data_IF_320707414304
#
_entry.id   IF_320707414304
#
_cell.length_a   1.000
_cell.length_b   1.000
_cell.length_c   1.000
_cell.angle_alpha   90.00
_cell.angle_beta   90.00
_cell.angle_gamma   90.00
#
_symmetry.space_group_name_H-M   'P 1'
#
loop_
_entity.id
_entity.type
_entity.pdbx_description
1 polymer ?
#
# COMPACT_ATOMS: atom_id res chain seq x y z
N UNK A 1 -28.73 2.67 27.85
CA UNK A 1 -27.81 3.30 26.67
C UNK A 1 -27.81 1.42 25.81
N UNK A 2 -28.27 1.68 24.49
CA UNK A 2 -28.68 0.75 23.69
C UNK A 2 -27.90 -0.90 23.51
N UNK A 3 -27.89 -1.93 23.61
CA UNK A 3 -26.87 -2.63 23.08
C UNK A 3 -26.45 -2.86 21.93
N UNK A 4 -27.17 -2.46 20.99
CA UNK A 4 -26.41 -2.06 19.40
C UNK A 4 -25.32 -1.11 19.49
N UNK A 5 -24.86 -0.19 20.31
CA UNK A 5 -23.69 0.19 19.87
C UNK A 5 -22.27 -0.53 20.56
N UNK A 6 -22.27 -1.35 21.37
CA UNK A 6 -21.45 -2.04 22.28
C UNK A 6 -20.87 -3.30 20.95
N UNK A 7 -22.04 -4.15 19.99
CA UNK A 7 -21.55 -4.23 18.95
C UNK A 7 -20.58 -4.05 17.51
N UNK A 8 -20.71 -2.38 17.29
CA UNK A 8 -19.93 -1.87 16.55
C UNK A 8 -18.76 -0.92 16.97
N UNK A 9 -18.74 -1.24 18.25
CA UNK A 9 -17.43 -0.46 19.07
C UNK A 9 -16.49 -2.16 18.85
N UNK A 10 -17.02 -3.32 18.92
CA UNK A 10 -15.73 -4.23 18.96
C UNK A 10 -15.40 -4.42 17.21
N UNK A 11 -16.21 -4.19 16.57
CA UNK A 11 -15.50 -4.49 14.95
C UNK A 11 -14.05 -4.18 14.70
N UNK A 12 -13.77 -2.90 15.11
CA UNK A 12 -12.71 -1.88 15.41
C UNK A 12 -11.44 -2.65 15.54
N UNK A 13 -11.48 -2.92 16.71
CA UNK A 13 -10.18 -3.87 17.54
C UNK A 13 -9.64 -4.81 17.15
N UNK A 14 -11.37 -5.83 16.75
CA UNK A 14 -10.89 -7.30 16.19
C UNK A 14 -10.21 -7.45 14.99
N UNK A 15 -10.33 -6.17 13.90
CA UNK A 15 -9.81 -6.29 12.44
C UNK A 15 -8.48 -5.81 12.95
N UNK A 16 -8.28 -4.48 13.54
CA UNK A 16 -6.69 -4.62 13.86
C UNK A 16 -5.81 -5.63 14.37
N UNK A 17 -6.13 -6.82 15.79
CA UNK A 17 -5.52 -7.57 16.24
C UNK A 17 -5.73 -8.92 14.83
N UNK A 18 -6.19 -8.87 13.69
CA UNK A 18 -6.29 -9.51 12.64
C UNK A 18 -5.40 -9.47 11.84
N UNK A 19 -4.99 -8.46 11.89
CA UNK A 19 -3.68 -7.59 10.49
C UNK A 19 -2.29 -7.95 11.73
N UNK A 20 -2.35 -7.73 12.43
CA UNK A 20 -0.73 -7.73 13.48
C UNK A 20 -0.13 -9.09 14.14
N UNK A 21 -1.15 -10.54 13.52
CA UNK A 21 -0.99 -11.86 14.21
C UNK A 21 0.32 -12.90 13.68
N UNK A 22 0.64 -12.32 12.40
CA UNK A 22 1.51 -13.81 11.64
C UNK A 22 2.83 -12.97 11.28
N UNK A 23 3.64 -13.07 12.37
CA UNK A 23 5.48 -12.86 11.80
C UNK A 23 5.69 -14.70 11.47
N UNK A 24 5.73 -14.65 10.06
CA UNK A 24 6.95 -16.26 10.02
C UNK A 24 8.49 -15.97 10.64
N UNK A 25 8.40 -17.23 10.95
CA UNK A 25 10.27 -17.07 11.62
C UNK A 25 10.48 -17.36 10.36
N UNK A 26 11.80 -16.57 10.27
CA UNK A 26 12.56 -16.32 9.28
C UNK A 26 13.72 -17.25 8.84
N UNK A 27 13.47 -18.04 10.04
CA UNK A 27 15.09 -19.66 9.34
C UNK A 27 13.87 -20.93 9.69
N UNK A 28 12.30 -20.98 9.88
CA UNK A 28 11.83 -21.89 9.05
C UNK A 28 11.91 -22.95 8.02
N UNK A 29 12.60 -23.74 7.63
CA UNK A 29 13.24 -24.58 6.27
C UNK A 29 11.91 -25.79 6.60
N UNK A 30 10.82 -25.97 7.18
CA UNK A 30 10.20 -26.85 6.86
C UNK A 30 9.24 -26.76 5.75
N UNK A 31 8.64 -28.04 5.64
CA UNK A 31 7.80 -28.45 3.58
C UNK A 31 6.90 -27.40 3.80
N UNK A 32 6.22 -26.83 4.90
CA UNK A 32 5.05 -25.77 5.30
C UNK A 32 5.42 -24.65 4.87
N UNK A 33 6.56 -24.22 5.45
CA UNK A 33 6.86 -22.64 5.06
C UNK A 33 6.97 -22.50 3.90
N UNK A 34 7.65 -24.01 3.14
CA UNK A 34 8.67 -23.19 1.75
C UNK A 34 6.99 -23.62 0.72
N UNK A 35 5.61 -24.27 1.32
CA UNK A 35 4.58 -24.30 0.35
C UNK A 35 3.82 -23.21 0.45
N UNK A 36 4.05 -22.30 1.90
CA UNK A 36 2.72 -21.54 2.06
C UNK A 36 3.94 -20.12 1.33
N UNK A 37 4.96 -19.72 0.91
CA UNK A 37 6.58 -18.71 0.36
C UNK A 37 5.61 -19.09 -1.42
N UNK A 38 4.99 -18.19 -2.01
CA UNK A 38 4.79 -17.97 -3.17
C UNK A 38 5.63 -17.77 -3.80
N UNK A 39 7.26 -16.97 -3.54
CA UNK A 39 8.52 -16.72 -4.04
C UNK A 39 9.57 -17.01 -2.97
N UNK A 40 9.86 -18.73 -2.62
CA UNK A 40 10.42 -18.60 -1.54
C UNK A 40 11.91 -17.89 -2.10
N UNK A 41 12.57 -17.66 -0.97
CA UNK A 41 14.30 -17.27 -1.10
C UNK A 41 15.07 -18.21 -2.22
N UNK A 42 14.73 -18.04 -3.77
CA UNK A 42 15.43 -18.69 -4.78
C UNK A 42 16.66 -17.50 -5.05
N UNK A 43 17.09 -16.86 -4.11
CA UNK A 43 17.93 -16.03 -4.61
C UNK A 43 19.61 -16.56 -5.33
N UNK A 44 19.56 -16.14 -6.43
CA UNK A 44 20.98 -16.20 -7.57
C UNK A 44 22.40 -16.36 -6.64
N UNK A 45 23.18 -16.97 -7.15
CA UNK A 45 24.28 -16.17 -7.05
C UNK A 45 24.89 -15.04 -6.67
N UNK A 46 24.21 -14.59 -7.84
CA UNK A 46 24.14 -12.90 -8.68
C UNK A 46 23.39 -11.79 -7.43
N UNK A 47 22.68 -12.22 -6.44
CA UNK A 47 22.08 -11.00 -5.78
C UNK A 47 21.53 -11.29 -4.63
N UNK A 48 22.23 -10.45 -3.41
CA UNK A 48 22.07 -10.45 -2.14
C UNK A 48 21.09 -9.91 -1.67
N UNK A 49 20.78 -10.17 -0.59
CA UNK A 49 19.33 -10.37 0.09
C UNK A 49 18.83 -9.18 0.89
N UNK A 50 19.87 -8.25 1.18
CA UNK A 50 20.01 -6.98 1.21
C UNK A 50 19.96 -5.80 -0.26
N UNK A 51 20.06 -6.60 -0.98
CA UNK A 51 19.85 -5.77 -2.39
C UNK A 51 18.38 -6.18 -3.01
N UNK A 52 17.83 -7.32 -2.51
CA UNK A 52 16.42 -7.48 -2.66
C UNK A 52 15.80 -6.49 -2.07
N UNK A 53 15.97 -6.51 -0.58
CA UNK A 53 15.21 -5.51 0.34
C UNK A 53 14.99 -4.31 0.08
N UNK A 54 16.58 -3.59 -0.39
CA UNK A 54 16.40 -2.43 -0.80
C UNK A 54 15.54 -2.43 -1.83
N UNK A 55 15.23 -2.75 -3.31
CA UNK A 55 15.08 -2.80 -4.02
C UNK A 55 13.52 -2.37 -4.03
N UNK A 56 12.87 -3.60 -2.92
CA UNK A 56 11.69 -3.84 -2.29
C UNK A 56 11.32 -2.22 -2.06
N UNK A 57 12.01 -2.14 -1.38
CA UNK A 57 11.92 -0.36 -0.68
C UNK A 57 11.46 1.02 -1.11
N UNK A 58 12.37 0.77 -2.20
CA UNK A 58 12.23 1.77 -3.41
C UNK A 58 11.03 1.73 -4.09
N UNK A 59 10.87 0.56 -4.73
CA UNK A 59 9.47 0.09 -5.42
C UNK A 59 8.57 0.66 -4.57
N UNK A 60 8.33 -0.23 -2.91
CA UNK A 60 7.22 0.17 -2.17
C UNK A 60 6.76 1.94 -2.26
N UNK A 61 8.08 2.81 -2.09
CA UNK A 61 8.04 4.09 -2.01
C UNK A 61 7.59 4.84 -3.43
N UNK A 62 8.18 4.25 -4.47
CA UNK A 62 7.48 4.58 -5.84
C UNK A 62 6.24 4.48 -5.76
N UNK A 63 5.71 3.35 -5.18
CA UNK A 63 3.80 2.75 -5.64
C UNK A 63 3.20 3.42 -4.70
N UNK A 64 3.37 4.13 -3.21
CA UNK A 64 3.07 4.83 -2.58
C UNK A 64 2.75 6.01 -2.69
N UNK A 65 3.55 6.77 -3.38
CA UNK A 65 3.82 8.31 -4.12
C UNK A 65 2.50 8.60 -4.91
N UNK A 66 2.75 6.83 -5.82
CA UNK A 66 1.71 6.99 -7.30
C UNK A 66 -0.02 6.69 -6.45
N UNK A 67 -0.22 6.27 -5.88
CA UNK A 67 -0.97 5.79 -5.32
C UNK A 67 -2.10 6.93 -4.10
N UNK A 68 -0.80 7.98 -3.63
CA UNK A 68 -1.92 8.99 -3.13
C UNK A 68 -2.38 10.13 -4.61
N UNK A 69 -1.36 10.41 -5.62
CA UNK A 69 -2.10 10.69 -6.86
C UNK A 69 -2.88 10.37 -7.42
N UNK A 70 -3.03 8.91 -7.12
CA UNK A 70 -4.64 7.87 -8.32
C UNK A 70 -5.44 8.21 -7.09
N UNK A 71 -5.52 8.37 -5.57
CA UNK A 71 -6.38 8.25 -4.96
C UNK A 71 -7.10 10.28 -5.59
N UNK A 72 -6.21 11.14 -5.47
CA UNK A 72 -6.08 12.49 -5.89
C UNK A 72 -7.40 12.65 -6.89
N UNK A 73 -6.90 11.73 -7.90
CA UNK A 73 -7.67 11.83 -9.42
C UNK A 73 -9.03 11.45 -9.27
N UNK A 74 -9.25 10.40 -8.19
CA UNK A 74 -10.28 9.47 -8.49
C UNK A 74 -11.35 10.32 -7.58
N UNK A 75 -11.31 11.26 -6.22
CA UNK A 75 -11.94 12.06 -5.68
C UNK A 75 -11.71 13.72 -6.39
N UNK A 76 -10.79 13.66 -7.40
CA UNK A 76 -11.00 15.13 -8.18
C UNK A 76 -10.09 15.68 -7.22
N UNK A 77 -9.15 15.77 -6.23
CA UNK A 77 -8.90 17.00 -5.41
C UNK A 77 -7.81 17.30 -6.18
N UNK A 78 -7.18 16.74 -7.34
CA UNK A 78 -5.98 17.05 -7.76
C UNK A 78 -6.24 18.35 -9.19
N UNK A 79 -7.51 18.50 -9.25
CA UNK A 79 -7.66 19.57 -10.36
C UNK A 79 -8.91 20.46 -9.79
N UNK A 80 -8.84 21.50 -10.53
CA UNK A 80 -9.70 23.06 -9.90
C UNK A 80 -11.00 22.43 -10.56
N UNK A 81 -11.87 22.43 -10.44
CA UNK A 81 -13.39 22.83 -11.21
C UNK A 81 -12.92 23.74 -11.80
N UNK A 82 -13.93 23.25 -13.38
CA UNK A 82 -13.92 23.83 -14.42
C UNK A 82 -14.92 25.57 -14.29
N UNK A 83 -15.34 24.71 -13.87
CA UNK A 83 -16.56 25.90 -13.41
C UNK A 83 -15.76 27.50 -12.15
N UNK A 84 -14.73 27.72 -11.66
CA UNK A 84 -14.21 28.67 -11.45
C UNK A 84 -14.26 29.77 -12.02
N UNK A 85 -14.39 30.98 -11.62
CA UNK A 85 -14.35 31.90 -12.11
C UNK A 85 -12.94 32.73 -12.51
N UNK A 86 -11.52 32.08 -12.38
CA UNK A 86 -10.13 31.96 -13.07
C UNK A 86 -10.00 31.17 -13.79
N UNK A 87 -8.91 31.69 -14.39
CA UNK A 87 -8.58 30.54 -15.80
C UNK A 87 -7.06 29.59 -14.99
N UNK A 88 -7.46 28.33 -15.33
CA UNK A 88 -7.25 26.97 -14.94
C UNK A 88 -6.30 26.95 -15.59
N UNK A 89 -4.61 26.82 -15.44
CA UNK A 89 -3.60 26.59 -15.80
C UNK A 89 -2.93 25.69 -15.38
N UNK A 90 -2.54 24.97 -16.26
CA UNK A 90 -2.13 23.44 -16.68
C UNK A 90 -0.96 23.59 -15.64
N UNK A 91 -0.26 23.13 -14.53
CA UNK A 91 0.74 23.54 -13.92
C UNK A 91 2.10 22.00 -13.86
N UNK A 92 1.15 21.38 -14.92
CA UNK A 92 1.78 20.04 -15.13
C UNK A 92 2.69 20.09 -16.29
N UNK A 93 3.05 21.55 -16.77
CA UNK A 93 4.38 21.75 -18.04
C UNK A 93 3.23 20.97 -19.24
N UNK A 94 2.52 20.32 -19.14
CA UNK A 94 1.60 20.44 -20.62
C UNK A 94 0.78 21.56 -20.88
N UNK A 95 0.86 22.23 -22.11
CA UNK A 95 -0.36 23.13 -22.37
C UNK A 95 -1.66 22.44 -22.71
N UNK A 96 -2.73 23.49 -21.71
CA UNK A 96 -3.91 22.87 -21.94
C UNK A 96 -4.51 23.00 -23.31
N UNK A 97 -5.35 21.58 -24.06
CA UNK A 97 -5.35 22.04 -25.48
C UNK A 97 -7.14 22.64 -25.07
#
# INVERSE_FOLDING_TARGET
MTIRNMFRAAALPALVVAVTGCAPDPNDVSFDAIKKDLTPHILGLTERDVDVERNMAVIKNQNMRMVWGDLGRFFLFDRPSRLSPYDIISTSGQPSQ
#
